data_IF_513422221194
#
_entry.id   IF_513422221194
#
_cell.length_a   1.000
_cell.length_b   1.000
_cell.length_c   1.000
_cell.angle_alpha   90.00
_cell.angle_beta   90.00
_cell.angle_gamma   90.00
#
_symmetry.space_group_name_H-M   'P 1'
#
loop_
_entity.id
_entity.type
_entity.pdbx_description
1 polymer ?
#
# COMPACT_ATOMS: atom_id res chain seq x y z
N UNK A 1 -7.62 13.90 -1.09
CA UNK A 1 -6.38 13.36 -1.06
C UNK A 1 -5.37 13.70 -1.87
N UNK A 2 -3.77 14.48 -1.31
CA UNK A 2 -3.04 14.79 -2.82
C UNK A 2 -2.37 13.49 -3.33
N UNK A 3 -2.45 13.68 -4.42
CA UNK A 3 -1.97 13.10 -5.63
C UNK A 3 -0.57 12.61 -5.33
N UNK A 4 0.08 11.43 -5.68
CA UNK A 4 1.30 11.01 -5.18
C UNK A 4 2.12 11.98 -6.44
N UNK A 5 3.22 12.34 -6.14
CA UNK A 5 4.08 13.08 -7.21
C UNK A 5 4.59 12.31 -8.47
N UNK A 6 4.53 10.73 -8.36
CA UNK A 6 5.37 9.83 -9.52
C UNK A 6 3.94 9.63 -10.59
N UNK A 7 2.74 10.51 -10.37
CA UNK A 7 1.82 10.49 -10.57
C UNK A 7 0.47 9.20 -10.89
N UNK A 8 -0.09 9.14 -11.26
CA UNK A 8 -0.91 7.52 -11.60
C UNK A 8 -0.90 6.73 -12.56
N UNK A 9 -0.69 5.32 -12.44
CA UNK A 9 -0.83 4.48 -13.46
C UNK A 9 -2.74 3.89 -13.05
N UNK A 10 -2.67 4.18 -14.81
CA UNK A 10 -4.15 2.91 -14.82
C UNK A 10 -4.21 1.78 -14.88
N UNK A 11 -5.04 1.03 -14.76
CA UNK A 11 -5.25 -0.18 -15.38
C UNK A 11 -4.47 -1.01 -16.72
N UNK A 12 -4.97 -0.06 -17.53
CA UNK A 12 -4.50 0.07 -18.66
C UNK A 12 -2.70 0.27 -19.24
N UNK A 13 -2.56 1.35 -18.60
CA UNK A 13 -1.17 1.31 -18.46
C UNK A 13 -0.17 0.62 -17.79
N UNK A 14 -1.07 -0.22 -17.06
CA UNK A 14 -0.27 -1.69 -16.78
C UNK A 14 -0.23 -2.55 -17.44
N UNK A 15 -0.78 -2.67 -18.49
CA UNK A 15 -1.04 -3.88 -19.49
C UNK A 15 0.43 -4.08 -20.30
N UNK A 16 0.75 -5.25 -20.72
CA UNK A 16 2.46 -5.47 -20.80
C UNK A 16 3.58 -5.04 -20.50
N UNK A 17 3.20 -4.28 -19.24
CA UNK A 17 4.47 -4.08 -18.42
C UNK A 17 4.58 -5.46 -17.47
N UNK A 18 6.26 -5.77 -17.76
CA UNK A 18 6.79 -6.78 -16.99
C UNK A 18 7.16 -6.17 -15.54
N UNK A 19 6.77 -7.43 -14.49
CA UNK A 19 7.50 -6.95 -13.27
C UNK A 19 8.95 -7.76 -13.11
N UNK A 20 9.65 -6.43 -12.79
CA UNK A 20 10.92 -6.86 -12.62
C UNK A 20 11.58 -7.40 -11.42
N UNK A 21 12.24 -8.55 -11.07
CA UNK A 21 12.51 -9.20 -9.70
C UNK A 21 13.67 -7.97 -9.05
N UNK A 22 13.75 -7.93 -7.92
CA UNK A 22 14.77 -6.81 -7.67
C UNK A 22 14.37 -5.63 -7.68
N UNK A 23 13.60 -4.97 -8.38
CA UNK A 23 12.97 -3.94 -8.66
C UNK A 23 12.49 -3.36 -7.18
N UNK A 24 12.04 -2.36 -7.06
CA UNK A 24 11.36 -1.81 -5.78
C UNK A 24 10.25 -0.73 -6.71
N UNK A 25 9.11 -1.24 -6.03
CA UNK A 25 7.83 -0.63 -6.44
C UNK A 25 7.19 -0.10 -5.22
N UNK A 26 5.95 1.18 -5.57
CA UNK A 26 5.35 1.69 -4.58
C UNK A 26 4.07 1.33 -5.12
N UNK A 27 3.17 0.37 -4.54
CA UNK A 27 2.37 0.14 -4.65
C UNK A 27 0.45 1.27 -3.99
N UNK A 28 0.26 1.85 -4.67
CA UNK A 28 -1.25 2.18 -4.01
C UNK A 28 -2.41 1.49 -4.32
N UNK A 29 -3.23 1.42 -3.33
CA UNK A 29 -4.50 1.00 -3.61
C UNK A 29 -5.42 1.57 -2.76
N UNK A 30 -7.19 2.05 -3.07
CA UNK A 30 -8.14 3.09 -2.46
C UNK A 30 -8.97 2.34 -2.55
N UNK A 31 -9.75 2.90 -1.63
CA UNK A 31 -10.97 1.90 -0.77
C UNK A 31 -12.16 2.35 -1.84
N UNK A 32 -13.08 1.71 -2.36
CA UNK A 32 -14.30 1.53 -3.12
C UNK A 32 -14.73 3.17 -2.53
N UNK A 33 -15.11 3.86 -3.38
CA UNK A 33 -15.76 5.26 -3.14
C UNK A 33 -15.13 6.53 -1.56
N UNK A 34 -13.68 5.63 -1.64
CA UNK A 34 -12.94 6.56 -0.84
C UNK A 34 -13.68 6.56 0.79
N UNK A 35 -14.24 5.15 0.92
CA UNK A 35 -14.83 5.44 2.36
C UNK A 35 -13.68 5.58 3.22
N UNK A 36 -13.85 5.96 4.54
CA UNK A 36 -12.94 5.75 5.65
C UNK A 36 -13.08 4.13 6.53
N UNK A 37 -12.11 3.42 5.55
CA UNK A 37 -12.60 1.50 6.39
C UNK A 37 -11.75 1.10 6.89
N UNK A 38 -10.36 2.30 7.65
CA UNK A 38 -9.48 1.94 8.16
C UNK A 38 -9.06 2.83 9.16
N UNK A 39 -10.03 3.02 10.33
CA UNK A 39 -9.97 4.37 11.24
C UNK A 39 -10.01 3.51 12.59
N UNK A 40 -9.94 1.97 12.58
CA UNK A 40 -10.02 1.41 13.87
C UNK A 40 -8.20 0.59 14.03
N UNK A 41 -7.63 -0.18 14.90
CA UNK A 41 -6.36 -0.80 14.86
C UNK A 41 -6.88 -2.02 14.34
N UNK A 42 -8.63 -3.25 14.93
CA UNK A 42 -8.71 -3.99 13.99
C UNK A 42 -8.84 -4.20 12.57
N UNK A 43 -9.47 -2.92 11.99
CA UNK A 43 -9.38 -2.65 10.31
C UNK A 43 -8.15 -2.34 10.17
N UNK A 44 -6.95 -1.78 10.52
CA UNK A 44 -5.41 -1.69 10.08
C UNK A 44 -5.00 -2.85 9.66
N UNK A 45 -5.62 -3.73 11.18
CA UNK A 45 -5.19 -5.31 11.15
C UNK A 45 -4.94 -5.99 9.80
N UNK A 46 -5.95 -5.44 9.18
CA UNK A 46 -6.76 -6.50 8.34
C UNK A 46 -5.87 -6.38 6.95
N UNK A 47 -5.30 -5.37 6.55
CA UNK A 47 -4.42 -4.67 5.74
C UNK A 47 -2.83 -5.31 6.25
N UNK A 48 -2.37 -4.99 7.27
CA UNK A 48 -1.22 -5.16 7.60
C UNK A 48 -0.82 -6.71 7.96
N UNK A 49 -1.31 -7.03 8.50
CA UNK A 49 -0.81 -8.88 8.40
C UNK A 49 -1.13 -9.49 7.11
N UNK A 50 -1.94 -8.86 5.78
CA UNK A 50 -1.24 -9.62 4.67
C UNK A 50 -0.34 -8.88 4.04
N UNK A 51 0.42 -7.89 4.28
CA UNK A 51 1.44 -7.12 3.96
C UNK A 51 2.74 -8.21 4.46
N UNK A 52 2.45 -8.42 6.00
CA UNK A 52 3.35 -9.23 6.79
C UNK A 52 3.46 -10.88 5.81
N UNK A 53 2.48 -11.40 5.66
CA UNK A 53 1.70 -12.57 5.32
C UNK A 53 2.83 -12.42 3.82
N UNK A 54 3.02 -12.05 3.27
CA UNK A 54 3.70 -11.83 1.63
C UNK A 54 4.51 -11.92 1.78
N UNK A 55 4.83 -10.58 2.76
CA UNK A 55 6.50 -10.86 3.30
C UNK A 55 7.35 -12.35 3.22
N UNK A 56 6.53 -13.13 4.31
CA UNK A 56 6.68 -13.97 5.02
C UNK A 56 6.81 -15.35 4.08
N UNK A 57 6.03 -15.42 3.11
CA UNK A 57 5.87 -16.22 1.49
C UNK A 57 7.41 -15.60 0.84
N UNK A 58 7.85 -14.72 1.42
CA UNK A 58 9.17 -14.79 -0.13
C UNK A 58 8.81 -13.86 -1.32
N UNK A 59 7.84 -13.48 -1.01
CA UNK A 59 7.07 -12.68 -2.17
C UNK A 59 7.82 -11.31 -2.72
N UNK A 60 7.95 -10.51 -1.29
CA UNK A 60 8.54 -9.51 -1.54
C UNK A 60 9.52 -8.84 -0.04
N UNK A 61 10.30 -7.89 -0.37
CA UNK A 61 10.73 -7.38 0.90
C UNK A 61 10.56 -5.91 1.51
N UNK A 62 9.55 -5.99 2.89
CA UNK A 62 8.69 -4.29 2.43
C UNK A 62 10.06 -3.46 3.17
N UNK A 63 9.52 -2.30 2.77
CA UNK A 63 10.45 -1.23 2.82
C UNK A 63 9.98 -0.17 4.02
N UNK A 64 8.55 0.39 3.16
CA UNK A 64 7.68 1.33 3.57
C UNK A 64 6.26 1.16 3.44
N UNK A 65 5.81 1.58 4.48
CA UNK A 65 4.09 1.85 4.33
C UNK A 65 3.18 2.32 5.35
N UNK A 66 2.29 2.74 4.76
CA UNK A 66 0.96 3.54 5.95
C UNK A 66 -0.36 3.07 5.34
N UNK A 67 -0.87 2.83 6.30
CA UNK A 67 -2.50 2.56 5.99
C UNK A 67 -3.28 3.60 6.41
N UNK A 68 -3.79 4.17 5.28
CA UNK A 68 -4.12 5.38 5.77
C UNK A 68 -5.94 4.99 5.94
N UNK A 69 -7.13 6.02 6.64
CA UNK A 69 -8.08 5.64 6.78
C UNK A 69 -9.14 5.24 5.25
N UNK A 70 -8.64 5.11 4.07
CA UNK A 70 -9.22 5.43 2.84
C UNK A 70 -8.56 4.62 1.62
N UNK A 71 -7.15 4.54 2.15
CA UNK A 71 -5.96 3.98 1.07
C UNK A 71 -4.44 3.61 1.50
N UNK A 72 -3.62 2.89 1.15
CA UNK A 72 -2.13 2.46 1.60
C UNK A 72 -1.44 2.51 0.62
N UNK A 73 -0.22 3.10 0.79
CA UNK A 73 0.84 3.13 -0.18
C UNK A 73 2.02 1.73 0.54
N UNK A 74 2.49 1.05 -0.20
CA UNK A 74 3.16 0.48 -0.21
C UNK A 74 4.52 0.11 -0.59
N UNK A 75 5.50 0.00 -0.09
CA UNK A 75 6.82 0.31 -1.03
C UNK A 75 7.42 -0.69 -0.86
N UNK A 76 7.59 -2.03 -1.69
CA UNK A 76 8.79 -3.01 -1.35
C UNK A 76 9.48 -3.33 -2.51
N UNK A 77 10.77 -4.22 -2.09
CA UNK A 77 11.11 -4.92 -3.07
C UNK A 77 10.81 -6.07 -3.59
N UNK A 78 11.08 -6.41 -5.32
CA UNK A 78 9.38 -7.26 -5.84
C UNK A 78 10.85 -8.43 -5.63
N UNK A 79 10.24 -10.17 -5.26
CA UNK A 79 11.28 -11.33 -4.51
C UNK A 79 10.73 -12.40 -5.67
N UNK A 80 9.51 -12.25 -6.19
CA UNK A 80 8.85 -13.54 -6.43
C UNK A 80 7.69 -13.11 -7.36
N UNK A 81 6.88 -14.13 -8.43
CA UNK A 81 5.74 -13.23 -8.72
C UNK A 81 5.56 -12.04 -9.28
N UNK A 82 4.52 -11.95 -9.61
CA UNK A 82 4.42 -10.41 -10.90
C UNK A 82 3.73 -9.22 -9.92
N UNK A 83 3.50 -8.39 -9.94
CA UNK A 83 3.21 -7.25 -9.29
C UNK A 83 1.45 -7.37 -8.80
N UNK A 84 1.02 -7.56 -10.50
CA UNK A 84 -0.46 -7.78 -10.54
C UNK A 84 -1.12 -8.58 -9.28
N UNK A 85 -0.02 -10.00 -9.34
CA UNK A 85 -0.12 -11.08 -8.46
C UNK A 85 -0.52 -10.29 -6.28
N UNK A 86 0.35 -9.83 -6.50
CA UNK A 86 0.88 -9.61 -5.01
C UNK A 86 -0.31 -8.29 -4.92
N UNK A 87 -0.92 -7.46 -5.68
CA UNK A 87 -1.92 -6.50 -5.54
C UNK A 87 -3.39 -7.37 -5.46
N UNK A 88 -3.34 -8.30 -6.28
CA UNK A 88 -4.67 -9.34 -5.90
C UNK A 88 -4.81 -9.75 -4.90
N UNK A 89 -3.67 -10.41 -4.16
CA UNK A 89 -3.66 -10.97 -3.23
C UNK A 89 -3.76 -9.83 -1.54
N UNK A 90 -2.83 -9.18 -1.73
CA UNK A 90 -3.63 -7.92 -0.70
C UNK A 90 -4.61 -7.74 -0.61
N UNK A 91 -5.04 -7.22 -1.58
CA UNK A 91 -6.69 -6.86 -2.21
C UNK A 91 -7.67 -7.51 -1.63
N UNK A 92 -7.71 -9.04 -1.98
CA UNK A 92 -8.62 -9.87 -1.36
C UNK A 92 -8.98 -10.76 -0.10
N UNK A 93 -7.38 -10.77 -0.14
CA UNK A 93 -7.19 -11.06 1.72
C UNK A 93 -7.73 -10.58 2.29
N UNK A 94 -7.09 -8.82 2.48
CA UNK A 94 -7.31 -8.24 3.29
C UNK A 94 -8.85 -7.70 3.02
N UNK A 95 -9.90 -7.53 1.97
CA UNK A 95 -10.57 -7.25 1.92
C UNK A 95 -12.08 -8.34 2.54
N UNK A 96 -11.29 -9.72 2.63
CA UNK A 96 -12.24 -10.96 3.36
C UNK A 96 -11.89 -10.58 5.07
N UNK A 97 -10.78 -10.35 5.11
CA UNK A 97 -10.92 -10.29 6.60
C UNK A 97 -11.32 -9.04 6.96
N UNK A 98 -11.27 -7.82 6.23
CA UNK A 98 -12.39 -6.58 6.71
C UNK A 98 -13.93 -6.81 7.05
N UNK A 99 -13.91 -7.23 5.86
CA UNK A 99 -15.75 -7.93 5.53
C UNK A 99 -16.10 -9.28 7.10
N UNK A 100 -15.29 -10.31 7.47
CA UNK A 100 -15.90 -10.79 8.17
C UNK A 100 -15.47 -10.10 10.02
N UNK A 101 -14.82 -9.17 9.99
CA UNK A 101 -14.77 -7.87 10.79
C UNK A 101 -16.05 -7.39 11.62
N UNK A 102 -16.36 -6.70 10.18
CA UNK A 102 -17.95 -6.20 10.35
C UNK A 102 -18.60 -6.78 10.16
N UNK A 103 -18.14 -8.12 9.91
CA UNK A 103 -20.18 -9.15 9.65
C UNK A 103 -20.75 -8.39 8.25
N UNK A 104 -20.17 -8.48 7.27
CA UNK A 104 -20.75 -8.30 6.10
C UNK A 104 -19.79 -8.55 5.02
N UNK A 105 -20.86 -8.55 3.93
CA UNK A 105 -19.85 -8.30 2.37
C UNK A 105 -20.30 -7.08 1.78
N UNK A 106 -18.92 -6.24 1.44
CA UNK A 106 -18.65 -4.87 0.47
C UNK A 106 -17.72 -5.17 -0.54
N UNK A 107 -18.01 -3.97 -0.97
CA UNK A 107 -16.77 -4.13 -1.99
C UNK A 107 -15.91 -3.34 -0.83
N UNK A 108 -14.50 -3.51 -0.72
CA UNK A 108 -13.36 -2.66 -0.19
C UNK A 108 -12.40 -1.62 -0.84
N UNK A 109 -12.45 -2.46 -1.89
CA UNK A 109 -11.12 -1.79 -2.67
C UNK A 109 -11.69 -1.60 -3.92
N UNK A 110 -11.28 0.18 -4.42
CA UNK A 110 -12.10 0.10 -5.58
C UNK A 110 -10.73 -0.83 -6.84
N UNK A 111 -11.21 -0.48 -8.27
CA UNK A 111 -10.62 -1.88 -9.52
C UNK A 111 -9.19 -0.95 -9.18
N UNK A 112 -8.18 -2.19 -9.59
CA UNK A 112 -7.07 -1.71 -9.68
C UNK A 112 -6.50 -0.92 -8.68
N UNK A 113 -4.75 -0.74 -9.27
CA UNK A 113 -4.17 0.04 -8.40
C UNK A 113 -3.08 1.00 -8.98
N UNK A 114 -2.52 1.64 -7.91
CA UNK A 114 -1.56 2.47 -9.24
C UNK A 114 -0.30 1.76 -8.77
N UNK A 115 0.90 2.02 -9.53
CA UNK A 115 2.28 1.46 -9.38
C UNK A 115 3.36 2.38 -9.78
N UNK A 116 4.36 2.94 -8.79
CA UNK A 116 5.20 3.68 -9.91
C UNK A 116 6.90 2.71 -9.20
N UNK A 117 7.58 2.46 -9.86
CA UNK A 117 9.04 1.90 -9.96
C UNK A 117 9.95 2.86 -9.17
N UNK A 118 10.95 2.37 -8.31
CA UNK A 118 11.58 3.11 -7.96
C UNK A 118 12.75 2.57 -8.32
N UNK A 119 13.83 3.70 -9.16
CA UNK A 119 14.71 3.30 -9.47
C UNK A 119 16.11 3.53 -8.93
N UNK A 120 16.06 4.20 -8.32
CA UNK A 120 17.72 5.05 -7.38
C UNK A 120 17.37 5.19 -6.24
N UNK A 121 18.81 5.01 -5.13
CA UNK A 121 18.71 5.12 -3.91
C UNK A 121 18.14 6.57 -3.43
N UNK A 122 18.54 7.90 -4.17
CA UNK A 122 18.00 8.93 -3.63
C UNK A 122 16.35 9.12 -3.78
N UNK A 123 15.90 8.47 -4.93
CA UNK A 123 14.43 7.95 -5.17
C UNK A 123 14.03 6.89 -3.31
N UNK A 124 14.85 6.01 -3.70
CA UNK A 124 13.72 5.68 -2.13
C UNK A 124 13.91 6.11 -0.52
N UNK A 125 14.64 7.07 -0.52
CA UNK A 125 14.58 7.65 0.80
C UNK A 125 13.60 8.85 0.56
N UNK A 126 13.78 9.73 -0.54
CA UNK A 126 12.51 10.82 -1.25
C UNK A 126 10.84 9.97 -1.03
N UNK A 127 10.86 8.33 -1.77
CA UNK A 127 9.77 7.89 -1.56
C UNK A 127 9.23 7.60 -0.05
N UNK A 128 10.40 7.32 0.51
CA UNK A 128 10.07 6.70 2.18
C UNK A 128 9.21 7.65 2.72
N UNK A 129 9.88 8.78 2.72
CA UNK A 129 9.63 10.42 3.05
C UNK A 129 8.09 10.55 2.97
N UNK A 130 7.70 10.48 1.49
CA UNK A 130 6.51 10.91 1.21
C UNK A 130 5.26 9.85 1.87
N UNK A 131 5.72 8.58 1.70
CA UNK A 131 4.94 7.77 2.29
C UNK A 131 4.89 7.82 3.87
N UNK A 132 5.64 8.68 4.83
CA UNK A 132 5.56 8.43 5.63
C UNK A 132 4.98 10.03 6.24
N UNK A 133 5.16 10.77 5.70
CA UNK A 133 4.38 12.25 5.76
C UNK A 133 2.91 12.64 5.57
N UNK A 134 3.00 11.05 4.94
CA UNK A 134 0.60 11.30 4.47
C UNK A 134 0.33 11.60 5.27
N UNK A 135 0.05 11.13 6.18
CA UNK A 135 -0.81 11.64 7.66
C UNK A 135 -0.71 12.92 7.60
N UNK A 136 0.52 13.44 7.65
CA UNK A 136 1.26 14.93 8.00
C UNK A 136 0.28 15.51 6.80
N UNK A 137 0.70 15.74 5.78
CA UNK A 137 -0.23 16.10 4.52
C UNK A 137 -1.69 15.77 4.81
N UNK A 138 -2.36 14.88 5.61
CA UNK A 138 -4.07 14.73 5.53
C UNK A 138 -4.12 15.22 6.47
N UNK A 139 -3.47 15.94 7.51
CA UNK A 139 -3.56 16.71 8.52
C UNK A 139 -4.54 15.59 10.20
N UNK A 140 -3.95 15.09 9.49
CA UNK A 140 -3.97 13.93 10.86
C UNK A 140 -3.14 13.81 11.68
N UNK A 141 -1.95 13.91 11.82
CA UNK A 141 -0.84 14.15 12.81
C UNK A 141 -0.02 15.50 12.76
N UNK A 142 1.05 16.22 13.22
CA UNK A 142 1.45 17.05 12.77
C UNK A 142 3.00 16.60 12.77
N UNK A 143 3.31 15.83 12.72
CA UNK A 143 4.72 14.93 12.98
C UNK A 143 4.78 14.27 12.02
N UNK A 144 5.73 13.71 11.47
CA UNK A 144 6.93 12.29 11.25
C UNK A 144 6.41 11.66 12.40
N UNK A 145 5.83 10.19 12.44
CA UNK A 145 6.18 9.62 13.33
C UNK A 145 5.39 9.20 14.82
N UNK A 146 4.34 10.37 14.22
CA UNK A 146 2.85 10.18 15.60
C UNK A 146 1.82 9.10 14.86
N UNK A 147 1.80 8.66 13.72
CA UNK A 147 0.51 8.02 12.97
C UNK A 147 1.27 6.89 13.52
N UNK A 148 0.53 5.88 14.37
CA UNK A 148 0.95 4.52 14.37
C UNK A 148 0.72 3.45 13.21
N UNK A 149 0.25 3.84 12.47
CA UNK A 149 -0.30 2.55 11.59
C UNK A 149 0.69 3.20 9.75
N UNK A 150 1.70 3.41 10.14
CA UNK A 150 3.11 3.61 9.52
C UNK A 150 4.52 3.20 9.67
N UNK A 151 5.47 2.30 8.84
CA UNK A 151 6.40 2.07 8.98
C UNK A 151 7.53 1.79 8.02
N UNK A 152 8.77 2.44 8.17
CA UNK A 152 9.69 2.11 7.53
C UNK A 152 10.95 0.91 8.26
N UNK A 153 11.39 0.32 6.84
CA UNK A 153 13.14 -0.49 7.62
C UNK A 153 13.76 0.48 8.01
N UNK A 154 13.69 1.57 7.79
CA UNK A 154 15.05 2.53 8.50
C UNK A 154 14.78 3.47 9.81
N UNK A 155 13.52 3.22 10.57
CA UNK A 155 12.83 3.75 11.20
C UNK A 155 12.59 3.15 12.38
#
# INVERSE_FOLDING_TARGET
MIAPPWGMSSHRLRLGRQSIIGQVYVLTTTTHQRRRLFESEAAVACVIDQLHYIEQRGLVQSLAWVVMPDHVHWMFELRAAHLSGIARRMKSSSALALNRLAGRRSTVWQPGYFDHAVRAEESLARQTLYILANPVRAGIVQLIGEYPHAWSAWT
#
